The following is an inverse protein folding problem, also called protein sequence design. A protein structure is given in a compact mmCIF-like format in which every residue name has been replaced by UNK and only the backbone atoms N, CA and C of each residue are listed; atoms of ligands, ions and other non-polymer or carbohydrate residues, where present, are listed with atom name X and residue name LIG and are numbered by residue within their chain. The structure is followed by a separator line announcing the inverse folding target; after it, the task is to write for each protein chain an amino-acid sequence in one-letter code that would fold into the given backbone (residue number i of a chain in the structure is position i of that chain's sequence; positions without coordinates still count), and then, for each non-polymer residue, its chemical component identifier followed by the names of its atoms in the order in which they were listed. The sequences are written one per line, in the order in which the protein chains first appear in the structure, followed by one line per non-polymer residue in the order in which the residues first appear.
data_IF_442342071933
#
_entry.id   IF_442342071933
#
_cell.length_a   1.000
_cell.length_b   1.000
_cell.length_c   1.000
_cell.angle_alpha   90.00
_cell.angle_beta   90.00
_cell.angle_gamma   90.00
#
_symmetry.space_group_name_H-M   'P 1'
#
loop_
_entity.id
_entity.type
_entity.pdbx_description
1 polymer ?
#
# COMPACT_ATOMS: atom_id res chain seq x y z
N UNK A 1 10.43 -24.25 -2.97
CA UNK A 1 9.01 -24.58 -2.16
C UNK A 1 9.11 -23.14 -1.83
N UNK A 2 8.03 -22.58 -2.20
CA UNK A 2 7.36 -20.95 -2.29
C UNK A 2 7.33 -20.43 -0.66
N UNK A 3 8.42 -20.07 -0.22
CA UNK A 3 7.98 -19.34 1.62
C UNK A 3 6.79 -18.41 1.56
N UNK A 4 6.05 -18.59 2.12
CA UNK A 4 4.89 -17.31 2.42
C UNK A 4 5.90 -15.88 2.94
N UNK A 5 5.42 -14.92 1.93
CA UNK A 5 5.38 -13.72 2.89
C UNK A 5 5.53 -13.18 4.28
N UNK A 6 5.94 -12.73 4.89
CA UNK A 6 6.02 -12.26 6.07
C UNK A 6 5.55 -10.89 6.63
N UNK A 7 4.72 -10.59 5.85
CA UNK A 7 4.68 -8.65 5.53
C UNK A 7 6.33 -7.66 5.98
N UNK A 8 6.14 -6.60 6.70
CA UNK A 8 7.41 -5.84 6.51
C UNK A 8 8.44 -6.60 7.64
N UNK A 9 7.99 -7.53 7.94
CA UNK A 9 9.15 -8.48 9.00
C UNK A 9 9.77 -9.09 7.87
N UNK A 10 9.61 -9.61 7.11
CA UNK A 10 10.08 -10.46 5.99
C UNK A 10 11.78 -9.84 5.89
N UNK A 11 12.54 -11.39 5.36
CA UNK A 11 13.87 -10.99 5.08
C UNK A 11 14.25 -9.79 3.86
N UNK A 12 13.55 -10.11 3.03
CA UNK A 12 13.62 -9.33 1.82
C UNK A 12 12.03 -8.71 1.30
N UNK A 13 12.24 -7.53 1.66
CA UNK A 13 11.09 -6.80 1.42
C UNK A 13 11.12 -5.38 1.06
N UNK A 14 10.29 -4.52 0.70
CA UNK A 14 10.06 -2.76 0.42
C UNK A 14 9.59 -2.33 1.23
N UNK A 15 9.34 -1.66 2.26
CA UNK A 15 8.29 -0.83 3.02
C UNK A 15 8.30 0.19 2.99
N UNK A 16 6.90 0.96 3.08
CA UNK A 16 6.48 2.15 2.78
C UNK A 16 6.36 2.83 4.55
N UNK A 17 6.31 3.20 4.98
CA UNK A 17 6.35 4.17 6.56
C UNK A 17 5.13 5.49 5.99
N UNK A 18 5.11 5.91 7.35
CA UNK A 18 3.94 7.19 7.10
C UNK A 18 3.65 7.81 6.15
N UNK A 19 2.68 6.54 5.38
CA UNK A 19 2.31 6.91 3.98
C UNK A 19 1.16 8.08 3.86
N UNK A 20 0.32 7.69 5.23
CA UNK A 20 -0.86 8.32 5.61
C UNK A 20 -0.74 9.11 6.60
N UNK A 21 -1.32 10.55 6.99
CA UNK A 21 -0.92 11.46 8.18
C UNK A 21 -1.90 10.71 8.97
N UNK A 22 -1.32 10.74 10.52
CA UNK A 22 -2.32 10.39 11.49
C UNK A 22 -2.42 8.87 11.80
N UNK A 23 -1.49 8.46 10.53
CA UNK A 23 -1.95 6.55 10.85
C UNK A 23 -0.55 5.88 11.12
N UNK A 24 -0.50 4.61 11.21
CA UNK A 24 0.88 3.91 11.87
C UNK A 24 0.64 2.76 10.56
N UNK A 25 0.12 2.82 9.85
CA UNK A 25 -0.07 1.90 8.78
C UNK A 25 1.13 1.66 8.01
N UNK A 26 1.68 0.77 7.48
CA UNK A 26 2.88 0.31 6.51
C UNK A 26 2.37 -0.65 5.57
N UNK A 27 2.81 -0.25 4.56
CA UNK A 27 2.86 -0.77 3.46
C UNK A 27 3.76 -1.46 3.36
N UNK A 28 3.78 -2.67 2.38
CA UNK A 28 4.98 -3.67 2.34
C UNK A 28 4.69 -4.49 1.06
N UNK A 29 5.68 -5.04 0.82
CA UNK A 29 5.72 -5.95 -0.39
C UNK A 29 6.90 -7.15 -0.68
N UNK A 30 7.21 -7.85 -1.30
CA UNK A 30 7.95 -8.64 -1.41
C UNK A 30 9.07 -8.18 -1.89
N UNK A 31 10.62 -8.12 -2.03
CA UNK A 31 11.34 -7.42 -3.24
C UNK A 31 11.55 -8.48 -4.26
N UNK A 32 11.26 -9.83 -3.91
CA UNK A 32 10.94 -10.56 -5.11
C UNK A 32 9.74 -11.11 -5.31
N UNK A 33 8.99 -10.32 -6.13
CA UNK A 33 7.58 -10.55 -7.18
C UNK A 33 7.66 -12.17 -7.99
N UNK A 34 7.54 -12.79 -7.43
CA UNK A 34 6.99 -14.29 -8.17
C UNK A 34 5.76 -14.27 -8.63
N UNK A 35 5.58 -14.75 -10.42
CA UNK A 35 4.27 -14.98 -10.48
C UNK A 35 3.45 -15.03 -10.34
N UNK A 36 2.89 -15.53 -8.95
CA UNK A 36 1.37 -15.44 -8.65
C UNK A 36 1.45 -14.61 -7.19
N UNK A 37 2.29 -14.01 -6.81
CA UNK A 37 1.84 -13.11 -5.72
C UNK A 37 2.57 -12.09 -5.79
N UNK A 38 1.96 -10.87 -6.69
CA UNK A 38 1.68 -9.05 -6.83
C UNK A 38 0.80 -8.58 -5.76
N UNK A 39 1.38 -8.77 -4.80
CA UNK A 39 0.72 -7.97 -3.63
C UNK A 39 1.39 -6.94 -2.70
N UNK A 40 0.45 -6.35 -2.30
CA UNK A 40 1.06 -4.95 -1.60
C UNK A 40 0.20 -5.46 -0.35
N UNK A 41 0.54 -5.53 0.61
CA UNK A 41 -0.06 -6.04 2.22
C UNK A 41 0.00 -4.56 3.22
N UNK A 42 -1.01 -4.43 3.72
CA UNK A 42 -1.54 -3.58 4.42
C UNK A 42 -1.45 -4.09 6.07
N UNK A 43 -0.31 -3.33 6.74
CA UNK A 43 -0.62 -3.94 8.18
C UNK A 43 -0.02 -2.69 9.44
N UNK A 44 -0.95 -2.76 10.22
CA UNK A 44 -1.22 -1.68 11.47
C UNK A 44 -2.66 -1.56 12.38
N UNK A 45 -2.98 -0.58 12.55
CA UNK A 45 -4.47 -0.35 13.38
C UNK A 45 -5.46 -1.17 12.71
N UNK A 46 -5.82 -2.47 12.95
CA UNK A 46 -6.99 -3.15 12.23
C UNK A 46 -8.30 -1.75 11.80
N UNK A 47 -8.44 -0.90 12.63
CA UNK A 47 -10.12 0.22 12.36
C UNK A 47 -9.26 1.10 10.96
N UNK A 48 -7.82 1.21 11.11
CA UNK A 48 -7.93 2.18 9.62
C UNK A 48 -7.54 1.42 8.09
N UNK A 49 -7.41 0.01 9.14
CA UNK A 49 -7.05 -1.01 7.66
C UNK A 49 -8.70 -1.18 6.99
N UNK A 50 -9.52 -1.39 8.09
CA UNK A 50 -11.46 -1.87 7.51
C UNK A 50 -11.02 -0.39 6.68
N UNK A 51 -10.98 0.39 7.02
CA UNK A 51 -11.51 2.27 6.57
C UNK A 51 -10.86 2.36 5.70
N UNK A 52 -9.71 1.79 5.51
CA UNK A 52 -9.12 1.83 3.93
C UNK A 52 -9.46 1.04 2.85
N UNK A 53 -9.18 -0.39 3.14
CA UNK A 53 -10.32 -1.44 2.70
C UNK A 53 -11.16 -1.31 1.54
N UNK A 54 -12.46 -0.24 2.32
CA UNK A 54 -13.29 0.45 1.87
C UNK A 54 -13.02 1.58 0.77
N UNK A 55 -11.84 2.08 0.72
CA UNK A 55 -11.95 2.72 -0.34
C UNK A 55 -11.32 1.76 -1.25
N UNK A 56 -10.46 1.19 -0.83
CA UNK A 56 -9.48 0.90 -2.16
C UNK A 56 -10.17 -0.47 -2.73
N UNK A 57 -11.46 -0.24 -2.35
CA UNK A 57 -12.52 -1.39 -3.57
C UNK A 57 -12.93 -0.95 -4.65
N UNK A 58 -12.73 0.42 -4.65
CA UNK A 58 -12.99 1.63 -5.77
C UNK A 58 -11.57 1.04 -7.12
N UNK A 59 -10.74 0.90 -6.25
CA UNK A 59 -9.24 0.44 -7.43
C UNK A 59 -9.58 -0.93 -8.59
N UNK A 60 -10.40 -1.33 -8.22
CA UNK A 60 -10.57 -2.52 -8.85
C UNK A 60 -11.89 -2.28 -9.61
N UNK A 61 -12.88 -1.44 -9.59
CA UNK A 61 -13.68 -0.75 -10.46
C UNK A 61 -13.44 -0.03 -11.63
N UNK A 62 -12.02 -0.28 -11.74
CA UNK A 62 -11.79 1.37 -13.19
C UNK A 62 -11.18 0.32 -14.18
N UNK A 63 -11.59 1.09 -15.20
CA UNK A 63 -10.60 0.44 -16.38
C UNK A 63 -9.57 1.24 -16.86
N UNK A 64 -8.72 1.31 -16.77
CA UNK A 64 -7.60 2.21 -16.33
C UNK A 64 -6.88 2.93 -17.35
N UNK A 65 -7.62 2.26 -18.72
CA UNK A 65 -7.39 2.57 -20.34
C UNK A 65 -6.08 2.93 -20.57
N UNK A 66 -5.18 2.93 -21.69
CA UNK A 66 -3.84 2.88 -22.27
C UNK A 66 -3.07 3.14 -21.47
N UNK A 67 -3.32 3.71 -20.05
CA UNK A 67 -1.84 4.06 -19.17
C UNK A 67 -1.35 3.64 -18.46
N UNK A 68 -2.23 2.49 -18.05
CA UNK A 68 -1.60 1.86 -17.03
C UNK A 68 -1.12 0.59 -17.68
N UNK A 69 0.25 0.24 -16.89
CA UNK A 69 0.92 -1.01 -17.02
C UNK A 69 0.48 -2.47 -16.67
N UNK A 70 -0.98 -2.00 -15.98
CA UNK A 70 -2.04 -3.45 -15.25
C UNK A 70 -2.50 -3.33 -14.85
N UNK A 71 -3.65 -4.09 -14.14
CA UNK A 71 -4.52 -3.85 -13.42
C UNK A 71 -4.66 -4.47 -12.25
N UNK A 72 -6.06 -3.63 -11.05
CA UNK A 72 -6.11 -4.09 -9.71
C UNK A 72 -6.95 -5.71 -9.89
N UNK A 73 -6.47 -6.21 -9.59
CA UNK A 73 -7.31 -7.66 -9.79
C UNK A 73 -8.17 -7.96 -8.16
N UNK A 74 -7.48 -7.58 -7.26
CA UNK A 74 -8.57 -7.92 -5.94
C UNK A 74 -7.73 -7.12 -5.08
N UNK A 75 -8.68 -6.87 -3.98
CA UNK A 75 -8.39 -6.49 -2.72
C UNK A 75 -9.23 -7.07 -1.35
N UNK A 76 -8.21 -7.48 -0.47
CA UNK A 76 -8.79 -8.58 0.52
C UNK A 76 -8.68 -8.33 1.87
N UNK A 77 -9.81 -8.07 2.18
CA UNK A 77 -10.13 -7.77 3.83
C UNK A 77 -9.11 -8.50 4.71
N UNK A 78 -9.09 -7.97 6.10
CA UNK A 78 -8.58 -8.68 7.08
C UNK A 78 -8.97 -9.49 7.33
N UNK A 79 -8.59 -10.98 7.49
CA UNK A 79 -8.68 -12.39 7.64
C UNK A 79 -8.43 -13.04 9.02
N UNK A 80 -8.86 -14.01 9.65
CA UNK A 80 -7.69 -14.39 10.69
C UNK A 80 -6.30 -15.22 10.58
N UNK A 81 -6.76 -15.84 8.93
CA UNK A 81 -4.77 -16.17 9.06
C UNK A 81 -3.92 -14.89 8.46
N UNK A 82 -4.69 -14.15 7.74
CA UNK A 82 -3.98 -12.86 7.52
C UNK A 82 -4.23 -11.46 8.27
N UNK A 83 -3.36 -11.14 9.21
CA UNK A 83 -3.78 -9.68 9.79
C UNK A 83 -3.19 -8.95 9.57
N UNK A 84 -3.10 -8.49 7.84
CA UNK A 84 -3.25 -7.35 7.35
C UNK A 84 -4.35 -7.06 5.91
N UNK A 85 -4.59 -6.56 5.66
CA UNK A 85 -5.48 -5.87 3.88
C UNK A 85 -4.21 -6.36 2.76
N UNK A 86 -4.55 -7.20 2.14
CA UNK A 86 -4.22 -7.34 0.87
C UNK A 86 -4.57 -7.03 -0.51
N UNK A 87 -3.51 -5.85 -1.34
CA UNK A 87 -4.10 -5.47 -2.76
C UNK A 87 -2.82 -6.68 -3.54
N UNK A 88 -3.84 -6.56 -4.54
CA UNK A 88 -3.50 -7.51 -5.74
C UNK A 88 -3.00 -6.66 -7.14
N UNK A 89 -2.29 -6.33 -7.70
CA UNK A 89 -2.04 -5.77 -8.97
C UNK A 89 -1.52 -7.19 -10.27
N UNK A 90 -2.27 -6.93 -11.25
CA UNK A 90 -1.94 -8.54 -12.52
C UNK A 90 -0.73 -6.97 -13.03
N UNK A 91 0.53 -6.72 -13.22
CA UNK A 91 0.97 -6.37 -14.23
C UNK A 91 1.63 -7.12 -15.56
N UNK A 92 1.52 -6.25 -16.57
CA UNK A 92 1.63 -6.50 -18.03
C UNK A 92 3.27 -6.87 -17.98
N UNK A 93 4.34 -6.33 -17.53
CA UNK A 93 5.37 -6.78 -17.62
C UNK A 93 6.06 -7.00 -16.35
N UNK A 94 7.08 -7.59 -15.72
CA UNK A 94 7.89 -7.63 -14.61
C UNK A 94 8.43 -6.22 -14.58
N UNK A 95 8.91 -5.62 -15.23
CA UNK A 95 9.50 -4.48 -14.59
C UNK A 95 7.96 -2.93 -14.53
N UNK A 96 7.26 -3.47 -14.98
CA UNK A 96 6.30 -2.71 -14.20
C UNK A 96 5.60 -2.87 -12.63
N UNK A 97 5.85 -4.03 -12.41
CA UNK A 97 5.80 -4.06 -11.41
C UNK A 97 6.74 -3.22 -10.06
N UNK A 98 8.03 -3.03 -10.60
CA UNK A 98 8.78 -2.12 -9.50
C UNK A 98 8.08 -0.79 -9.11
N UNK A 99 7.62 -0.15 -10.39
CA UNK A 99 7.04 0.80 -10.62
C UNK A 99 5.71 1.25 -10.23
N UNK A 100 5.30 0.23 -10.19
CA UNK A 100 4.19 0.27 -8.83
C UNK A 100 4.03 1.01 -7.45
N UNK A 101 5.01 0.50 -6.60
CA UNK A 101 5.26 1.15 -5.31
C UNK A 101 5.87 2.18 -5.26
N UNK A 102 6.43 2.75 -6.59
CA UNK A 102 7.10 3.97 -6.16
C UNK A 102 6.35 5.41 -6.35
N UNK A 103 5.29 4.63 -7.23
CA UNK A 103 4.35 5.97 -7.56
C UNK A 103 3.55 5.44 -7.77
N UNK A 104 2.71 4.46 -8.84
CA UNK A 104 1.25 4.40 -9.13
C UNK A 104 0.33 3.79 -8.30
N UNK A 105 0.74 3.26 -7.09
CA UNK A 105 -0.54 3.07 -5.82
C UNK A 105 -0.53 4.29 -5.20
N UNK A 106 0.46 5.16 -4.90
CA UNK A 106 -0.02 6.40 -4.26
C UNK A 106 -0.81 7.41 -4.91
N UNK A 107 -0.53 7.41 -6.32
CA UNK A 107 -1.39 8.41 -7.17
C UNK A 107 -2.78 7.55 -6.89
N UNK A 108 -2.83 6.43 -7.39
CA UNK A 108 -4.19 5.69 -7.47
C UNK A 108 -4.76 5.96 -6.43
N UNK A 109 -4.17 5.89 -4.90
CA UNK A 109 -4.88 6.03 -3.79
C UNK A 109 -5.08 7.95 -3.44
N UNK A 110 -4.52 8.29 -3.82
CA UNK A 110 -4.59 10.00 -4.00
C UNK A 110 -5.88 10.15 -4.90
N UNK A 111 -6.23 9.82 -6.23
CA UNK A 111 -6.90 10.62 -7.44
C UNK A 111 -8.42 9.81 -7.51
N UNK A 112 -7.83 8.24 -7.13
CA UNK A 112 -9.09 7.30 -7.62
C UNK A 112 -10.04 7.48 -6.20
N UNK A 113 -9.26 7.01 -5.19
CA UNK A 113 -9.80 6.75 -3.59
C UNK A 113 -9.95 8.05 -2.60
N UNK A 114 -9.67 8.96 -3.34
CA UNK A 114 -9.64 10.17 -2.50
C UNK A 114 -9.24 10.47 -1.13
N UNK A 115 -8.21 9.38 -0.92
CA UNK A 115 -7.56 9.23 0.29
C UNK A 115 -6.17 10.02 0.38
N UNK A 116 -6.30 10.94 2.02
CA UNK A 116 -5.10 11.92 2.19
C UNK A 116 -3.74 11.27 2.38
N UNK A 117 -2.31 11.57 0.97
CA UNK A 117 -1.27 11.05 1.64
C UNK A 117 -0.24 11.71 2.32
N UNK A 118 0.58 11.69 2.81
CA UNK A 118 1.50 12.28 3.94
C UNK A 118 2.32 12.73 2.85
N UNK A 119 3.00 13.95 3.02
CA UNK A 119 3.65 14.82 2.35
C UNK A 119 5.62 14.06 1.99
N UNK A 120 5.76 13.46 2.86
CA UNK A 120 7.16 13.07 3.51
C UNK A 120 6.66 11.39 3.65
N UNK A 121 7.08 10.57 2.75
CA UNK A 121 7.54 9.00 3.20
C UNK A 121 8.25 8.18 3.14
N UNK A 122 8.71 6.85 4.28
CA UNK A 122 9.54 6.78 4.26
C UNK A 122 9.82 5.59 3.63
N UNK A 123 11.09 5.29 2.76
CA UNK A 123 11.22 3.93 2.31
C UNK A 123 12.21 3.34 2.57
N UNK A 124 12.10 1.97 2.95
CA UNK A 124 13.13 0.99 3.16
C UNK A 124 13.29 -0.20 2.60
N UNK A 125 14.20 -0.26 2.05
CA UNK A 125 14.06 -1.82 1.44
C UNK A 125 15.16 -2.56 2.13
N UNK A 126 14.57 -3.67 2.45
CA UNK A 126 15.34 -5.12 2.93
C UNK A 126 16.06 -5.70 2.21
N UNK A 127 17.38 -6.64 2.10
CA UNK A 127 17.42 -7.53 1.25
C UNK A 127 18.51 -8.61 2.43
N UNK A 128 17.80 -10.10 2.52
CA UNK A 128 18.30 -11.22 3.13
C UNK A 128 18.70 -10.94 4.79
N UNK A 129 17.80 -10.06 5.28
CA UNK A 129 17.77 -9.25 7.00
C UNK A 129 17.89 -7.82 6.50
N UNK A 130 19.10 -7.76 5.68
CA UNK A 130 20.18 -6.27 5.83
C UNK A 130 19.65 -4.80 5.47
N UNK A 131 19.42 -3.72 5.79
CA UNK A 131 18.41 -2.83 5.30
C UNK A 131 19.48 -2.21 3.97
N UNK A 132 19.15 -2.65 2.79
CA UNK A 132 20.12 -2.13 1.58
C UNK A 132 19.63 -0.57 0.98
N UNK A 133 18.55 -0.31 1.40
CA UNK A 133 18.41 1.22 1.00
C UNK A 133 17.58 1.53 1.96
N UNK A 134 17.30 3.10 2.43
CA UNK A 134 16.49 3.80 3.23
C UNK A 134 16.88 5.18 2.56
N UNK A 135 15.27 5.87 1.83
CA UNK A 135 15.26 7.17 2.12
C UNK A 135 13.73 8.05 2.04
N UNK A 136 13.82 9.05 2.25
CA UNK A 136 12.70 10.00 2.49
C UNK A 136 11.92 10.17 0.82
N UNK A 137 10.77 9.59 0.45
CA UNK A 137 9.96 9.96 -0.57
C UNK A 137 9.49 11.60 -0.33
N UNK A 138 9.46 12.42 -1.21
CA UNK A 138 8.59 13.53 -0.90
C UNK A 138 7.61 13.52 -1.96
N UNK A 139 6.00 13.77 -2.14
CA UNK A 139 5.20 14.11 -2.69
C UNK A 139 5.84 15.92 -3.45
N UNK A 140 5.71 15.83 -4.68
CA UNK A 140 5.51 16.53 -6.01
C UNK A 140 4.97 18.15 -5.63
N UNK A 141 5.16 19.07 -5.47
CA UNK A 141 4.80 20.59 -5.05
C UNK A 141 3.37 20.39 -5.73
N UNK A 142 2.92 20.17 -6.64
CA UNK A 142 1.86 20.00 -7.54
C UNK A 142 0.85 18.78 -7.26
N UNK A 143 1.23 17.61 -7.21
CA UNK A 143 0.48 16.52 -6.85
C UNK A 143 -0.32 16.64 -6.03
N UNK A 144 -2.04 16.18 -6.81
CA UNK A 144 -2.75 16.05 -6.43
C UNK A 144 -3.57 14.90 -5.34
N UNK A 145 -3.45 15.52 -4.25
CA UNK A 145 -3.91 14.33 -3.04
C UNK A 145 -5.11 14.85 -2.98
N UNK A 146 -5.32 13.26 -1.89
CA UNK A 146 -6.82 13.23 -1.65
C UNK A 146 -7.13 14.15 -0.38
N UNK A 147 -8.49 14.46 -0.15
CA UNK A 147 -8.91 14.88 0.74
C UNK A 147 -9.41 14.13 2.15
N UNK A 148 -9.85 12.68 2.03
CA UNK A 148 -9.87 11.49 3.06
C UNK A 148 -9.14 11.16 3.98
N UNK A 149 -9.04 12.33 5.21
CA UNK A 149 -7.88 11.46 5.70
C UNK A 149 -8.01 10.74 7.24
N UNK A 150 -7.41 9.44 7.54
CA UNK A 150 -7.93 8.52 8.19
C UNK A 150 -7.26 8.49 9.34
N UNK A 151 -8.49 8.59 10.46
CA UNK A 151 -8.75 8.79 11.98
C UNK A 151 -7.23 9.54 12.40
N UNK A 152 -6.78 9.76 13.31
CA UNK A 152 -5.37 9.76 14.28
C UNK A 152 -5.69 8.90 15.64
N UNK A 153 -4.24 8.23 15.37
CA UNK A 153 -4.47 7.12 16.57
C UNK A 153 -5.27 7.52 17.88
N UNK A 154 -5.74 8.33 18.50
CA UNK A 154 -6.43 8.82 19.42
C UNK A 154 -8.19 9.41 19.40
N UNK A 155 -8.41 9.40 18.27
CA UNK A 155 -9.82 10.02 18.28
C UNK A 155 -11.26 9.23 18.27
N UNK A 156 -10.60 8.04 18.40
CA UNK A 156 -12.00 6.97 18.69
C UNK A 156 -12.64 7.40 20.13
N UNK A 157 -13.27 8.09 20.30
CA UNK A 157 -14.47 8.36 21.79
C UNK A 157 -15.56 8.28 21.32
N UNK A 158 -15.71 9.03 20.00
CA UNK A 158 -17.09 9.87 19.35
C UNK A 158 -17.73 9.18 18.62
N UNK A 159 -17.25 8.21 17.72
CA UNK A 159 -17.89 7.48 16.48
C UNK A 159 -19.26 6.37 17.05
N UNK A 160 -18.92 6.33 18.13
CA UNK A 160 -20.40 5.21 18.68
C UNK A 160 -21.05 5.72 19.81
N UNK A 161 -21.62 6.97 19.80
CA UNK A 161 -22.48 7.47 20.83
C UNK A 161 -24.05 7.81 20.40
#
# INVERSE_FOLDING_TARGET
MVRNFRGYKDESVVILKHVFPNSDLVLSTPVEFSKKVSGVYIEGDPIHQLLLYEHLKKLVKIDFGEICFGEWIGVLPLDEDLSWTVIHYEAVKEIDKIQLLNMVLLRHMAAICNLRLSLVTELTVKVRGDIAQEQFIVLPKDFANGEIALPGTGGIIDILA
#
